data_IF_669126162489
#
_entry.id   IF_669126162489
#
_cell.length_a   1.000
_cell.length_b   1.000
_cell.length_c   1.000
_cell.angle_alpha   90.00
_cell.angle_beta   90.00
_cell.angle_gamma   90.00
#
_symmetry.space_group_name_H-M   'P 1'
#
loop_
_entity.id
_entity.type
_entity.pdbx_description
1 polymer ?
#
# COMPACT_ATOMS: atom_id res chain seq x y z
N UNK A 1 -15.86 3.61 -3.54
CA UNK A 1 -14.78 4.48 -2.40
C UNK A 1 -13.97 5.66 -3.25
N UNK A 2 -14.24 7.27 -3.15
CA UNK A 2 -13.83 8.59 -3.49
C UNK A 2 -12.46 8.28 -3.37
N UNK A 3 -11.75 8.68 -4.19
CA UNK A 3 -9.94 9.11 -3.58
C UNK A 3 -10.26 10.46 -2.87
N UNK A 4 -9.64 10.44 -1.90
CA UNK A 4 -9.13 11.69 -1.13
C UNK A 4 -8.19 12.86 -1.41
N UNK A 5 -7.84 12.63 -2.97
CA UNK A 5 -7.00 13.56 -3.87
C UNK A 5 -5.77 12.38 -3.82
N UNK A 6 -4.63 13.05 -4.58
CA UNK A 6 -3.17 12.65 -5.37
C UNK A 6 -2.69 13.57 -3.93
N UNK A 7 -1.43 12.32 -3.48
CA UNK A 7 -0.33 13.43 -2.67
C UNK A 7 -1.06 13.60 -1.59
N UNK A 8 -1.72 13.19 -0.87
CA UNK A 8 -2.39 13.64 0.52
C UNK A 8 -2.47 12.67 1.22
N UNK A 9 -2.63 12.95 2.86
CA UNK A 9 -2.63 12.43 4.08
C UNK A 9 -3.97 12.42 4.51
N UNK A 10 -3.98 11.57 5.33
CA UNK A 10 -5.37 11.72 6.45
C UNK A 10 -4.57 11.52 7.89
N UNK A 11 -5.00 13.17 8.42
CA UNK A 11 -4.06 13.41 9.99
C UNK A 11 -5.23 13.17 10.48
N UNK A 12 -5.72 12.48 11.40
CA UNK A 12 -6.82 12.58 12.59
C UNK A 12 -8.52 13.15 11.62
N UNK A 13 -8.21 12.37 11.00
CA UNK A 13 -9.35 12.75 9.54
C UNK A 13 -9.52 13.73 8.77
N UNK A 14 -8.30 14.72 9.23
CA UNK A 14 -8.22 16.02 8.23
C UNK A 14 -7.57 15.18 6.58
N UNK A 15 -7.80 15.46 5.67
CA UNK A 15 -7.29 15.29 4.78
C UNK A 15 -5.93 16.32 3.85
N UNK A 16 -5.03 16.27 4.12
CA UNK A 16 -3.63 17.61 3.58
C UNK A 16 -3.57 17.06 2.82
N UNK A 17 -3.14 17.87 1.89
CA UNK A 17 -2.24 17.70 1.06
C UNK A 17 -0.64 17.81 1.87
N UNK A 18 0.39 16.92 0.39
CA UNK A 18 1.71 16.41 1.81
C UNK A 18 2.61 17.98 1.48
N UNK A 19 2.65 19.08 0.88
CA UNK A 19 3.23 20.33 0.74
C UNK A 19 2.48 21.31 1.56
N UNK A 20 1.50 21.30 2.73
CA UNK A 20 1.20 21.94 3.54
C UNK A 20 1.93 21.22 4.67
N UNK A 21 2.50 19.91 4.56
CA UNK A 21 3.13 19.65 6.42
C UNK A 21 4.50 20.00 6.19
N UNK A 22 4.89 19.78 7.53
CA UNK A 22 6.29 20.47 7.89
C UNK A 22 6.90 19.29 7.92
N UNK A 23 8.34 19.23 7.00
CA UNK A 23 9.36 18.22 6.91
C UNK A 23 9.00 17.39 8.01
N UNK A 24 9.39 17.08 9.35
CA UNK A 24 8.97 16.38 10.24
C UNK A 24 7.39 15.62 10.31
N UNK A 25 6.75 16.48 10.07
CA UNK A 25 5.25 15.51 10.12
C UNK A 25 5.34 14.64 8.72
N UNK A 26 5.91 15.26 7.75
CA UNK A 26 6.14 14.28 6.60
C UNK A 26 6.76 12.95 6.15
N UNK A 27 7.72 13.21 7.45
CA UNK A 27 8.42 12.04 7.81
C UNK A 27 7.98 10.89 8.69
N UNK A 28 7.32 11.07 9.70
CA UNK A 28 6.31 10.60 10.47
C UNK A 28 5.35 9.79 9.41
N UNK A 29 4.74 10.89 8.97
CA UNK A 29 3.15 9.85 8.09
C UNK A 29 4.15 8.99 7.07
N UNK A 30 5.13 9.69 6.41
CA UNK A 30 5.90 8.24 5.50
C UNK A 30 6.26 7.00 6.26
N UNK A 31 6.93 7.53 7.50
CA UNK A 31 7.25 6.24 7.99
C UNK A 31 5.96 5.51 8.65
N UNK A 32 5.01 5.93 9.10
CA UNK A 32 3.90 5.41 9.24
C UNK A 32 3.15 4.15 7.75
N UNK A 33 2.80 4.78 6.53
CA UNK A 33 2.83 4.95 5.84
C UNK A 33 3.61 3.02 5.15
N UNK A 34 5.04 3.83 5.69
CA UNK A 34 6.19 2.41 5.21
C UNK A 34 5.65 0.94 5.95
N UNK A 35 5.36 1.50 7.06
CA UNK A 35 5.17 -0.10 7.87
C UNK A 35 3.59 -0.86 7.89
N UNK A 36 2.43 0.52 7.49
CA UNK A 36 1.51 -0.05 7.28
C UNK A 36 1.52 -0.97 6.53
N UNK A 37 2.14 -0.99 5.03
CA UNK A 37 2.24 -1.01 3.69
C UNK A 37 3.43 -2.58 3.87
N UNK A 38 4.15 -2.73 5.06
CA UNK A 38 5.10 -3.47 5.39
C UNK A 38 4.05 -5.24 5.98
N UNK A 39 2.77 -4.38 7.06
CA UNK A 39 2.10 -5.20 7.40
C UNK A 39 1.50 -6.05 6.96
N UNK A 40 0.66 -5.35 5.90
CA UNK A 40 -0.40 -5.74 4.47
C UNK A 40 0.70 -6.79 4.20
N UNK A 41 1.69 -6.70 3.42
CA UNK A 41 2.45 -7.81 3.09
C UNK A 41 2.99 -9.08 3.99
N UNK A 42 2.82 -8.68 5.46
CA UNK A 42 3.48 -9.65 6.33
C UNK A 42 2.17 -10.71 6.23
N UNK A 43 0.66 -10.12 6.63
CA UNK A 43 -1.07 -10.48 6.61
C UNK A 43 -0.63 -10.91 4.90
N UNK A 44 -0.46 -10.68 3.88
CA UNK A 44 -0.85 -11.57 2.50
C UNK A 44 0.28 -12.62 2.09
N UNK A 45 1.51 -12.48 3.12
CA UNK A 45 2.35 -14.02 3.07
C UNK A 45 2.25 -14.90 3.36
N UNK A 46 1.38 -14.40 4.67
CA UNK A 46 1.00 -15.48 5.99
C UNK A 46 -0.16 -15.91 5.27
N UNK A 47 -1.27 -15.89 4.64
CA UNK A 47 -2.31 -16.24 3.98
C UNK A 47 -2.16 -16.67 2.85
N UNK A 48 -1.31 -16.56 2.15
CA UNK A 48 -0.31 -17.46 1.04
C UNK A 48 0.32 -18.42 1.34
N UNK A 49 0.52 -18.76 2.43
CA UNK A 49 0.99 -20.07 3.19
C UNK A 49 0.25 -21.39 3.20
N UNK A 50 1.22 -22.52 2.98
CA UNK A 50 0.62 -23.87 3.53
C UNK A 50 -0.65 -24.06 2.62
N UNK A 51 -1.32 -25.21 3.22
CA UNK A 51 -2.80 -25.15 2.78
C UNK A 51 -4.07 -23.96 1.83
N UNK A 52 -3.73 -23.14 2.33
CA UNK A 52 -5.04 -21.95 2.51
C UNK A 52 -3.92 -21.23 1.27
N UNK A 53 -2.76 -21.26 1.12
CA UNK A 53 -2.41 -20.33 -0.59
C UNK A 53 -2.51 -21.79 -1.49
N UNK A 54 -2.48 -22.79 -1.22
CA UNK A 54 -2.91 -24.17 -2.09
C UNK A 54 -4.58 -23.81 -2.87
N UNK A 55 -5.35 -23.33 -2.15
CA UNK A 55 -6.78 -22.94 -1.59
C UNK A 55 -7.01 -21.98 -2.44
N UNK A 56 -5.97 -20.80 -2.34
CA UNK A 56 -6.35 -19.61 -3.23
C UNK A 56 -5.62 -19.94 -4.66
N UNK A 57 -4.62 -20.31 -4.65
CA UNK A 57 -4.31 -20.70 -6.39
C UNK A 57 -5.38 -21.03 -6.55
N UNK A 58 -5.95 -22.15 -6.20
CA UNK A 58 -6.75 -22.87 -6.99
C UNK A 58 -7.96 -22.34 -7.90
N UNK A 59 -8.29 -21.54 -6.58
CA UNK A 59 -9.63 -20.42 -7.49
C UNK A 59 -9.06 -19.12 -8.26
N UNK A 60 -7.95 -18.83 -8.43
CA UNK A 60 -7.28 -18.24 -9.18
C UNK A 60 -6.96 -16.91 -8.42
N UNK A 61 -6.79 -16.70 -7.32
CA UNK A 61 -6.40 -15.89 -6.40
C UNK A 61 -5.18 -15.42 -5.98
N UNK A 62 -4.43 -14.54 -6.05
CA UNK A 62 -3.37 -14.58 -5.88
C UNK A 62 -2.73 -13.33 -4.82
N UNK A 63 -2.88 -13.57 -3.49
CA UNK A 63 -2.56 -12.23 -2.58
C UNK A 63 -0.81 -11.19 -3.05
N UNK A 64 -1.07 -9.84 -2.79
CA UNK A 64 0.23 -9.31 -3.10
C UNK A 64 1.23 -9.51 -1.87
N UNK A 65 2.26 -10.75 -2.04
CA UNK A 65 3.23 -10.81 -1.02
C UNK A 65 4.52 -10.45 -1.46
N UNK A 66 5.00 -9.17 -2.53
CA UNK A 66 5.64 -8.47 -1.92
C UNK A 66 7.17 -9.10 -3.18
N UNK A 67 6.53 -10.44 -3.26
CA UNK A 67 7.66 -10.83 -4.10
C UNK A 67 7.72 -11.37 -5.63
N UNK A 68 5.80 -12.07 -5.91
CA UNK A 68 4.81 -12.64 -6.77
C UNK A 68 4.51 -11.27 -7.09
N UNK A 69 3.62 -10.74 -6.39
CA UNK A 69 2.22 -10.01 -6.84
C UNK A 69 3.07 -8.25 -5.67
N UNK A 70 3.23 -7.56 -6.40
CA UNK A 70 3.73 -6.02 -5.36
C UNK A 70 2.34 -5.32 -5.38
N UNK A 71 2.22 -4.81 -4.31
CA UNK A 71 1.02 -3.43 -4.29
C UNK A 71 2.16 -2.12 -4.68
N UNK A 72 1.80 -1.75 -6.10
CA UNK A 72 2.64 -0.89 -6.45
C UNK A 72 1.29 0.10 -6.51
N UNK A 73 2.05 1.16 -6.58
CA UNK A 73 1.33 2.72 -6.47
C UNK A 73 0.75 3.13 -7.60
N UNK A 74 -0.24 3.38 -7.90
CA UNK A 74 -0.45 4.45 -9.81
C UNK A 74 -0.42 5.87 -9.14
N UNK A 75 0.20 6.63 -9.84
CA UNK A 75 0.34 7.80 -9.52
C UNK A 75 -0.92 8.66 -10.89
N UNK A 76 -1.65 10.16 -10.79
CA UNK A 76 -2.43 10.63 -11.29
C UNK A 76 -2.14 10.15 -12.75
N UNK A 77 -1.89 9.97 -13.05
CA UNK A 77 -1.70 9.59 -15.03
C UNK A 77 -2.07 7.94 -14.79
N UNK A 78 -2.21 6.70 -13.88
CA UNK A 78 -2.31 6.06 -13.88
C UNK A 78 -0.86 5.11 -14.51
N UNK A 79 0.70 5.72 -14.33
CA UNK A 79 1.44 4.94 -14.29
C UNK A 79 1.71 4.46 -13.28
N UNK A 80 2.60 3.39 -13.55
CA UNK A 80 3.53 2.69 -12.22
C UNK A 80 4.74 3.89 -11.10
N UNK A 81 4.20 4.03 -9.89
CA UNK A 81 5.12 5.54 -9.16
C UNK A 81 6.33 4.37 -9.36
N UNK A 82 6.97 2.94 -9.68
CA UNK A 82 7.83 2.19 -9.39
C UNK A 82 8.88 2.12 -10.37
N UNK A 83 9.72 2.23 -10.45
CA UNK A 83 10.80 1.89 -11.89
C UNK A 83 10.21 0.26 -12.27
N UNK A 84 10.53 0.06 -13.57
CA UNK A 84 11.10 -1.35 -14.15
C UNK A 84 11.79 -2.08 -13.93
#
# INVERSE_FOLDING_TARGET
>A
MIGNGINTVNINGEIKHISELDPATLCIEWTKLKNENAELYRCNREANSGWRGLILRLIGVRLPDGKTICIRGINARKDSIYPE
#
